data_IF_263785180149
#
_entry.id   IF_263785180149
#
_cell.length_a   1.000
_cell.length_b   1.000
_cell.length_c   1.000
_cell.angle_alpha   90.00
_cell.angle_beta   90.00
_cell.angle_gamma   90.00
#
_symmetry.space_group_name_H-M   'P 1'
#
loop_
_entity.id
_entity.type
_entity.pdbx_description
1 polymer ?
#
# COMPACT_ATOMS: atom_id res chain seq x y z
N UNK A 1 8.01 16.61 -1.90
CA UNK A 1 6.25 16.91 -1.54
C UNK A 1 5.77 15.33 -2.18
N UNK A 2 4.84 14.78 -0.93
CA UNK A 2 4.62 14.84 0.26
C UNK A 2 4.39 13.64 0.90
N UNK A 3 5.14 13.07 1.63
CA UNK A 3 5.08 11.86 2.69
C UNK A 3 3.34 11.62 3.15
N UNK A 4 2.32 12.34 3.30
CA UNK A 4 1.28 12.06 3.97
C UNK A 4 0.09 12.37 2.49
N UNK A 5 0.69 13.08 1.61
CA UNK A 5 -0.25 13.10 0.52
C UNK A 5 -0.69 11.22 -0.33
N UNK A 6 -0.08 10.15 0.26
CA UNK A 6 0.01 8.71 -0.12
C UNK A 6 -0.52 7.68 0.71
N UNK A 7 -1.28 8.36 2.05
CA UNK A 7 -1.76 7.65 3.09
C UNK A 7 -3.54 7.74 2.93
N UNK A 8 -3.99 6.49 3.24
CA UNK A 8 -5.64 6.25 3.17
C UNK A 8 -6.15 5.50 4.46
N UNK A 9 -7.27 5.50 4.88
CA UNK A 9 -7.66 4.57 5.78
C UNK A 9 -8.14 3.32 5.55
N UNK A 10 -8.03 3.17 4.15
CA UNK A 10 -8.44 2.13 3.61
C UNK A 10 -7.69 1.36 2.14
N UNK A 11 -7.90 0.83 1.63
CA UNK A 11 -7.49 -0.12 0.40
C UNK A 11 -7.75 1.21 -0.78
N UNK A 12 -9.03 1.52 -0.64
CA UNK A 12 -9.84 2.16 -1.81
C UNK A 12 -9.12 3.37 -1.90
N UNK A 13 -9.02 4.17 -0.48
CA UNK A 13 -8.70 5.49 -0.20
C UNK A 13 -7.02 6.13 -0.69
N UNK A 14 -6.37 4.49 -0.20
CA UNK A 14 -4.79 4.11 -1.01
C UNK A 14 -4.85 4.56 -2.25
N UNK A 15 -5.73 3.96 -2.85
CA UNK A 15 -5.70 3.56 -4.50
C UNK A 15 -6.31 5.08 -5.04
N UNK A 16 -6.89 5.53 -4.55
CA UNK A 16 -7.54 6.80 -4.68
C UNK A 16 -6.54 8.01 -4.71
N UNK A 17 -5.30 8.20 -4.16
CA UNK A 17 -4.53 8.93 -3.39
C UNK A 17 -3.56 8.54 -5.18
N UNK A 18 -3.46 7.38 -5.13
CA UNK A 18 -2.30 7.07 -5.69
C UNK A 18 -2.57 7.56 -7.26
N UNK A 19 -3.94 7.23 -7.87
CA UNK A 19 -4.67 7.84 -8.92
C UNK A 19 -4.53 9.47 -9.20
N UNK A 20 -4.86 10.13 -7.55
CA UNK A 20 -4.51 11.58 -7.85
C UNK A 20 -3.37 12.35 -7.74
N UNK A 21 -2.74 11.64 -7.98
CA UNK A 21 -1.05 11.62 -7.73
C UNK A 21 -0.33 11.63 -9.25
N UNK A 22 -0.84 10.49 -9.39
CA UNK A 22 -0.93 10.72 -10.89
C UNK A 22 0.50 9.56 -11.12
N UNK A 23 0.65 8.53 -10.08
CA UNK A 23 0.88 7.65 -10.02
C UNK A 23 0.70 6.00 -10.75
N UNK A 24 -0.68 5.77 -10.31
CA UNK A 24 -1.12 5.12 -10.93
C UNK A 24 -2.11 5.83 -12.53
N UNK A 25 -1.37 5.10 -13.78
CA UNK A 25 -2.35 5.81 -14.90
C UNK A 25 -2.96 4.78 -15.65
N UNK A 26 -2.75 3.95 -15.37
CA UNK A 26 -3.49 2.49 -16.10
C UNK A 26 -4.74 1.63 -15.30
N UNK A 27 -6.11 1.93 -15.76
CA UNK A 27 -7.10 1.19 -15.70
C UNK A 27 -7.35 0.23 -14.91
N UNK A 28 -6.25 -0.43 -15.65
CA UNK A 28 -6.01 -2.36 -15.14
C UNK A 28 -5.34 -2.33 -14.17
N UNK A 29 -3.98 -1.37 -13.79
CA UNK A 29 -3.69 -1.31 -12.50
C UNK A 29 -4.11 -0.68 -11.59
N UNK A 30 -5.21 0.29 -11.71
CA UNK A 30 -5.98 0.87 -10.70
C UNK A 30 -6.98 -0.52 -10.10
N UNK A 31 -7.45 -1.05 -10.94
CA UNK A 31 -8.72 -2.83 -11.03
C UNK A 31 -8.06 -3.24 -10.29
N UNK A 32 -6.86 -3.49 -10.54
CA UNK A 32 -6.10 -4.81 -9.86
C UNK A 32 -5.70 -4.33 -8.45
N UNK A 33 -5.19 -3.21 -8.06
CA UNK A 33 -5.26 -2.66 -6.80
C UNK A 33 -6.03 -2.35 -6.29
N UNK A 34 -7.14 -2.48 -6.26
CA UNK A 34 -8.35 -1.97 -5.61
C UNK A 34 -9.04 -3.53 -5.40
N UNK A 35 -8.64 -4.52 -6.00
CA UNK A 35 -9.28 -6.11 -5.46
C UNK A 35 -8.39 -7.18 -4.93
N UNK A 36 -6.92 -6.75 -4.85
CA UNK A 36 -6.05 -6.64 -3.78
C UNK A 36 -6.09 -6.09 -2.35
N UNK A 37 -6.35 -6.55 -1.42
CA UNK A 37 -6.03 -5.64 -0.35
C UNK A 37 -4.86 -5.64 0.39
N UNK A 38 -4.15 -4.88 0.42
CA UNK A 38 -2.49 -5.27 0.58
C UNK A 38 -2.80 -5.39 2.28
N UNK A 39 -3.41 -5.02 2.95
CA UNK A 39 -3.54 -5.12 4.69
C UNK A 39 -3.78 -6.39 4.96
N UNK A 40 -4.50 -7.32 4.18
CA UNK A 40 -4.59 -8.78 4.43
C UNK A 40 -3.50 -9.66 4.28
N UNK A 41 -2.00 -8.72 3.65
CA UNK A 41 -0.59 -9.70 3.57
C UNK A 41 0.22 -8.85 4.88
N UNK A 42 -0.69 -8.32 5.71
CA UNK A 42 0.08 -7.80 7.01
C UNK A 42 -0.06 -8.65 8.36
N UNK A 43 0.71 -8.60 8.89
CA UNK A 43 0.54 -9.02 10.56
C UNK A 43 -0.90 -7.90 10.79
N UNK A 44 -1.91 -8.60 11.82
CA UNK A 44 -2.82 -7.42 12.32
C UNK A 44 -1.92 -5.94 13.28
N UNK A 45 -1.09 -6.21 13.72
CA UNK A 45 -0.95 -5.05 14.28
C UNK A 45 0.30 -4.36 13.60
N UNK A 46 0.49 -4.31 12.50
CA UNK A 46 0.92 -4.06 11.71
C UNK A 46 0.25 -3.32 10.71
N UNK A 47 -1.00 -3.57 10.17
CA UNK A 47 -2.49 -3.18 9.84
C UNK A 47 -2.08 -1.28 9.71
N UNK A 48 -2.81 -1.44 10.75
CA UNK A 48 -3.63 -0.06 11.31
C UNK A 48 -2.32 1.23 10.22
N UNK A 49 -1.06 1.01 11.37
CA UNK A 49 -0.36 1.59 11.13
C UNK A 49 0.73 1.98 9.56
N UNK A 50 0.29 0.96 8.91
CA UNK A 50 1.53 0.90 7.85
C UNK A 50 0.93 -0.02 6.62
N UNK A 51 -0.44 -0.67 6.53
CA UNK A 51 -1.23 -1.15 5.03
C UNK A 51 -1.47 -0.52 4.06
N UNK A 52 -2.30 1.20 4.73
CA UNK A 52 -2.58 1.87 3.95
C UNK A 52 -1.58 3.18 3.72
N UNK A 53 -0.51 2.69 3.68
CA UNK A 53 0.67 3.76 3.27
C UNK A 53 1.54 3.33 1.92
N UNK A 54 1.95 4.48 1.35
CA UNK A 54 2.72 4.51 -0.02
C UNK A 54 4.15 4.44 0.32
N UNK A 55 4.80 3.30 1.31
CA UNK A 55 5.85 2.94 2.14
C UNK A 55 6.23 1.20 1.68
N UNK A 56 7.37 1.01 2.15
CA UNK A 56 7.46 -0.29 1.96
C UNK A 56 7.71 -0.66 3.49
N UNK A 57 7.17 -1.96 3.89
CA UNK A 57 7.55 -2.12 5.25
C UNK A 57 7.73 -3.51 5.42
N UNK A 58 8.75 -3.88 6.04
CA UNK A 58 9.11 -5.19 6.94
C UNK A 58 9.08 -5.63 8.17
N UNK A 59 8.52 -7.06 8.60
CA UNK A 59 8.09 -7.15 9.45
C UNK A 59 10.06 -7.29 10.70
N UNK A 60 9.51 -6.36 12.00
CA UNK A 60 10.36 -6.16 12.85
C UNK A 60 10.98 -8.07 13.86
N UNK A 61 11.65 -8.43 13.61
CA UNK A 61 11.96 -9.16 14.64
C UNK A 61 11.91 -10.55 14.12
N UNK A 62 11.67 -10.78 12.72
CA UNK A 62 11.01 -11.82 12.56
C UNK A 62 10.21 -13.25 13.02
N UNK A 63 9.87 -12.38 14.08
CA UNK A 63 8.83 -13.11 14.81
C UNK A 63 7.76 -13.86 13.87
N UNK A 64 6.72 -12.74 12.75
CA UNK A 64 6.08 -13.23 11.77
C UNK A 64 7.13 -13.85 9.94
N UNK A 65 7.98 -14.24 10.60
CA UNK A 65 9.35 -14.70 9.37
C UNK A 65 9.59 -13.09 8.68
N UNK A 66 10.93 -13.30 7.94
CA UNK A 66 10.92 -12.30 7.23
C UNK A 66 10.15 -11.83 6.17
N UNK A 67 9.38 -10.92 6.77
CA UNK A 67 8.47 -10.15 5.44
C UNK A 67 8.46 -9.08 5.00
N UNK A 68 8.87 -8.66 3.45
CA UNK A 68 9.21 -7.15 2.96
C UNK A 68 7.88 -7.00 1.95
N UNK A 69 7.30 -6.35 2.24
CA UNK A 69 6.13 -5.74 1.63
C UNK A 69 6.46 -4.45 0.96
N UNK A 70 7.13 -4.20 -0.57
CA UNK A 70 7.29 -3.04 -1.36
C UNK A 70 6.62 -1.83 -1.29
N UNK A 71 6.92 -0.69 -1.70
CA UNK A 71 5.72 0.11 -1.81
C UNK A 71 4.31 -0.02 -2.64
N UNK A 72 3.81 -0.01 -2.49
CA UNK A 72 2.04 0.09 -3.62
C UNK A 72 2.83 1.12 -4.84
N UNK A 73 3.02 2.25 -4.78
CA UNK A 73 3.82 3.19 -5.76
C UNK A 73 4.30 2.04 -7.05
N UNK A 74 5.39 1.55 -6.61
CA UNK A 74 6.60 0.35 -7.16
C UNK A 74 5.42 -0.42 -8.44
N UNK A 75 4.32 -1.29 -8.16
CA UNK A 75 3.48 -1.34 -8.96
C UNK A 75 2.66 -1.05 -10.08
N UNK A 76 2.58 0.66 -9.84
CA UNK A 76 1.87 1.69 -10.05
C UNK A 76 1.56 1.93 -11.85
N UNK A 77 2.68 1.25 -12.44
CA UNK A 77 2.83 1.20 -13.80
C UNK A 77 2.26 0.38 -14.86
#
# INVERSE_FOLDING_TARGET
MGLVASVGRNNDELVDNLVKHDLIKNERVERIMRLVDRGKFMPENAVEENAYKDSAWKSDLGLTGFLHISAPCIYAN
#
